data_IF_295304210368
#
_entry.id   IF_295304210368
#
_cell.length_a   1.000
_cell.length_b   1.000
_cell.length_c   1.000
_cell.angle_alpha   90.00
_cell.angle_beta   90.00
_cell.angle_gamma   90.00
#
_symmetry.space_group_name_H-M   'P 1'
#
loop_
_entity.id
_entity.type
_entity.pdbx_description
1 polymer ?
#
# COMPACT_ATOMS: atom_id res chain seq x y z
N UNK A 1 -10.63 1.46 30.38
CA UNK A 1 -10.85 2.56 29.43
C UNK A 1 -12.67 2.82 29.37
N UNK A 2 -13.24 3.96 29.14
CA UNK A 2 -14.47 4.39 29.40
C UNK A 2 -15.30 4.16 28.25
N UNK A 3 -16.89 3.83 27.89
CA UNK A 3 -17.81 3.31 26.74
C UNK A 3 -17.67 4.29 26.07
N UNK A 4 -17.19 5.56 26.54
CA UNK A 4 -17.23 6.95 25.41
C UNK A 4 -16.23 7.13 24.94
N UNK A 5 -15.18 6.76 25.37
CA UNK A 5 -13.62 6.49 24.53
C UNK A 5 -14.03 5.12 23.43
N UNK A 6 -14.22 4.28 23.63
CA UNK A 6 -14.15 3.10 22.40
C UNK A 6 -15.44 3.59 21.31
N UNK A 7 -16.33 4.36 21.60
CA UNK A 7 -17.35 5.02 20.64
C UNK A 7 -16.47 5.92 19.90
N UNK A 8 -16.21 6.92 20.57
CA UNK A 8 -15.53 7.90 19.90
C UNK A 8 -14.09 7.01 18.69
N UNK A 9 -13.06 6.29 19.36
CA UNK A 9 -12.69 5.30 18.69
C UNK A 9 -12.90 4.82 17.12
N UNK A 10 -14.39 4.08 17.65
CA UNK A 10 -15.12 4.11 16.45
C UNK A 10 -15.62 4.80 15.18
N UNK A 11 -15.71 5.85 16.05
CA UNK A 11 -16.09 7.29 15.19
C UNK A 11 -15.14 7.50 14.21
N UNK A 12 -13.62 7.73 14.47
CA UNK A 12 -12.50 8.29 13.52
C UNK A 12 -11.73 7.72 12.56
N UNK A 13 -12.89 7.22 11.60
CA UNK A 13 -12.58 6.97 10.56
C UNK A 13 -11.89 7.52 9.40
N UNK A 14 -11.68 6.96 7.92
CA UNK A 14 -11.00 8.17 7.31
C UNK A 14 -11.62 9.21 6.69
N UNK A 15 -13.10 9.27 6.18
CA UNK A 15 -13.94 10.35 6.20
C UNK A 15 -13.68 11.98 7.39
N UNK A 16 -13.92 11.32 8.59
CA UNK A 16 -14.45 11.82 9.44
C UNK A 16 -12.81 12.55 10.14
N UNK A 17 -11.98 11.48 9.79
CA UNK A 17 -10.16 12.34 9.68
C UNK A 17 -10.03 13.43 8.84
N UNK A 18 -10.30 12.99 8.01
CA UNK A 18 -10.15 14.39 6.62
C UNK A 18 -10.93 15.66 6.53
N UNK A 19 -11.96 15.20 7.95
CA UNK A 19 -13.08 16.49 8.27
C UNK A 19 -12.57 17.04 8.77
N UNK A 20 -11.33 16.72 9.66
CA UNK A 20 -10.78 17.21 11.34
C UNK A 20 -10.20 18.23 10.82
N UNK A 21 -10.22 19.16 12.10
CA UNK A 21 -9.59 20.74 11.79
C UNK A 21 -8.20 20.65 12.00
N UNK A 22 -7.49 19.18 12.74
CA UNK A 22 -5.86 18.57 12.45
C UNK A 22 -5.88 18.78 10.94
N UNK A 23 -4.38 19.61 10.85
CA UNK A 23 -4.06 19.21 9.01
C UNK A 23 -3.77 18.10 8.84
N UNK A 24 -3.17 17.05 8.59
CA UNK A 24 -2.64 15.81 8.22
C UNK A 24 -1.14 16.14 7.34
N UNK A 25 -0.30 16.05 7.99
CA UNK A 25 1.48 16.03 8.29
C UNK A 25 2.15 14.83 7.71
N UNK A 26 0.88 13.69 7.55
CA UNK A 26 1.79 12.43 7.03
C UNK A 26 2.15 12.58 5.64
N UNK A 27 3.69 12.23 5.69
CA UNK A 27 4.31 12.46 4.04
C UNK A 27 5.74 11.40 4.15
N UNK A 28 5.94 10.94 2.85
CA UNK A 28 6.64 9.83 2.59
C UNK A 28 8.07 9.92 2.89
N UNK A 29 8.21 11.94 1.75
CA UNK A 29 9.42 12.19 1.68
C UNK A 29 9.69 13.10 2.96
N UNK A 30 9.21 14.05 3.59
CA UNK A 30 9.36 15.01 4.13
C UNK A 30 9.57 14.80 5.90
N UNK A 31 10.32 15.07 6.50
CA UNK A 31 9.64 15.12 8.11
C UNK A 31 8.43 16.35 7.92
N UNK A 32 8.02 15.61 9.65
CA UNK A 32 6.52 16.59 9.92
C UNK A 32 6.85 18.14 10.13
N UNK A 33 7.75 18.27 10.18
CA UNK A 33 8.00 19.99 10.23
C UNK A 33 8.41 20.60 8.88
N UNK A 34 9.23 19.90 7.90
CA UNK A 34 9.12 20.21 6.52
C UNK A 34 7.99 19.98 5.49
N UNK A 35 7.31 19.18 5.80
CA UNK A 35 5.63 18.60 5.33
C UNK A 35 5.05 19.92 5.89
N UNK A 36 4.88 20.48 7.20
CA UNK A 36 3.97 21.60 7.44
C UNK A 36 4.44 22.87 6.56
N UNK A 37 5.30 22.86 5.96
CA UNK A 37 6.13 23.92 5.28
C UNK A 37 5.16 24.48 3.69
N UNK A 38 4.85 23.20 3.73
CA UNK A 38 4.51 22.62 1.88
C UNK A 38 3.04 22.97 1.75
N UNK A 39 2.72 23.66 0.32
CA UNK A 39 1.03 23.89 0.44
C UNK A 39 0.93 23.00 -0.72
N UNK A 40 -0.38 22.63 -1.54
CA UNK A 40 -1.25 22.22 -2.03
C UNK A 40 -0.71 21.94 -3.33
N UNK A 41 0.01 23.30 -3.66
CA UNK A 41 0.94 23.55 -4.95
C UNK A 41 2.17 23.11 -4.99
N UNK A 42 2.58 23.32 -3.62
CA UNK A 42 4.01 22.52 -3.92
C UNK A 42 4.23 20.57 -3.82
N UNK A 43 3.24 20.20 -2.90
CA UNK A 43 3.22 18.55 -3.37
C UNK A 43 2.62 18.16 -4.82
N UNK A 44 1.49 19.44 -5.72
CA UNK A 44 1.40 19.37 -6.57
C UNK A 44 2.12 18.81 -7.86
N UNK A 45 3.60 20.07 -7.15
CA UNK A 45 4.87 20.25 -8.43
C UNK A 45 6.00 19.26 -8.07
N UNK A 46 6.07 18.74 -6.94
CA UNK A 46 6.46 17.33 -6.68
C UNK A 46 6.17 16.33 -7.28
N UNK A 47 4.72 16.13 -7.56
CA UNK A 47 4.35 15.15 -7.89
C UNK A 47 4.21 15.25 -9.83
N UNK A 48 4.47 16.26 -10.08
CA UNK A 48 4.33 16.36 -11.55
C UNK A 48 6.19 16.28 -11.77
N UNK A 49 6.83 16.60 -10.97
CA UNK A 49 8.23 16.10 -11.34
C UNK A 49 8.39 14.95 -10.90
N UNK A 50 8.09 13.95 -10.16
CA UNK A 50 7.84 12.29 -10.47
C UNK A 50 7.13 11.86 -11.29
N UNK A 51 6.36 12.35 -12.05
CA UNK A 51 5.69 11.66 -12.83
C UNK A 51 6.35 12.07 -14.09
N UNK A 52 7.00 13.21 -14.51
CA UNK A 52 7.84 13.14 -15.17
C UNK A 52 9.51 12.63 -15.54
N UNK A 53 10.06 12.42 -14.33
CA UNK A 53 10.74 11.38 -14.09
C UNK A 53 10.40 9.42 -14.33
N UNK A 54 9.09 9.39 -13.83
CA UNK A 54 8.18 8.26 -14.12
C UNK A 54 8.29 7.46 -16.14
N UNK A 55 7.77 8.98 -16.75
CA UNK A 55 7.86 8.93 -17.80
C UNK A 55 8.71 8.56 -18.81
N UNK A 56 10.03 8.62 -18.13
CA UNK A 56 11.49 8.53 -18.75
C UNK A 56 12.00 7.50 -18.73
N UNK A 57 10.95 6.53 -17.40
CA UNK A 57 11.51 5.55 -16.95
C UNK A 57 10.30 3.91 -17.96
N UNK A 58 9.03 4.29 -18.27
CA UNK A 58 8.09 3.76 -19.11
C UNK A 58 7.43 4.05 -19.58
N UNK A 59 7.28 4.09 -20.98
CA UNK A 59 6.21 4.98 -21.58
C UNK A 59 4.79 5.07 -21.19
N UNK A 60 4.31 3.51 -20.65
CA UNK A 60 3.21 3.68 -20.45
C UNK A 60 2.33 4.61 -19.05
N UNK A 61 3.32 5.15 -18.52
CA UNK A 61 2.92 6.18 -17.27
C UNK A 61 2.15 7.61 -18.27
N UNK A 62 2.60 7.14 -19.80
CA UNK A 62 2.19 8.81 -20.63
C UNK A 62 0.46 8.01 -21.03
N UNK A 63 0.03 7.05 -20.23
CA UNK A 63 -1.61 6.95 -20.57
C UNK A 63 -2.14 6.71 -19.30
N UNK A 64 -1.48 6.25 -18.46
CA UNK A 64 -2.33 6.25 -16.84
C UNK A 64 -2.23 7.44 -15.99
N UNK A 65 -1.10 7.64 -15.72
CA UNK A 65 -1.04 8.99 -14.98
C UNK A 65 -1.65 9.99 -15.11
N UNK A 66 -1.42 10.66 -16.05
CA UNK A 66 -1.88 12.23 -16.64
C UNK A 66 -3.39 12.57 -15.71
N UNK A 67 -4.01 11.92 -15.90
CA UNK A 67 -5.67 11.80 -15.45
C UNK A 67 -5.46 12.62 -13.84
N UNK A 68 -4.89 11.85 -13.07
CA UNK A 68 -4.17 11.88 -11.41
C UNK A 68 -3.30 13.46 -11.27
N UNK A 69 -3.31 13.69 -12.34
CA UNK A 69 -2.38 14.96 -12.56
C UNK A 69 -3.03 16.08 -13.09
N UNK A 70 -4.46 16.26 -13.48
CA UNK A 70 -5.07 17.19 -13.67
C UNK A 70 -5.28 18.07 -12.77
N UNK A 71 -4.83 19.68 -13.48
CA UNK A 71 -5.05 20.83 -12.62
C UNK A 71 -6.41 20.99 -11.64
N UNK A 72 -7.23 20.18 -11.92
CA UNK A 72 -9.19 20.71 -11.18
C UNK A 72 -8.79 19.19 -10.10
N UNK A 73 -7.71 18.66 -10.25
CA UNK A 73 -7.51 17.72 -9.03
C UNK A 73 -7.01 18.42 -7.61
N UNK A 74 -5.98 19.47 -7.62
CA UNK A 74 -5.63 20.12 -6.73
C UNK A 74 -6.62 20.62 -5.99
N UNK A 75 -8.43 20.58 -5.92
CA UNK A 75 -9.04 21.45 -5.34
C UNK A 75 -10.05 20.11 -4.90
N UNK A 76 -9.77 18.82 -5.78
CA UNK A 76 -10.44 17.70 -5.20
C UNK A 76 -10.75 17.38 -3.83
N UNK A 77 -11.40 17.05 -2.86
CA UNK A 77 -11.57 16.67 -1.86
C UNK A 77 -12.66 15.61 -1.78
N UNK A 78 -12.23 14.08 -1.56
CA UNK A 78 -11.90 12.90 -1.06
C UNK A 78 -13.52 12.51 -0.20
N UNK A 79 -13.29 13.63 0.59
CA UNK A 79 -14.22 13.88 2.04
C UNK A 79 -15.77 14.13 1.62
N UNK A 80 -15.79 14.44 0.25
CA UNK A 80 -16.86 15.28 -0.39
C UNK A 80 -18.12 14.49 -1.01
N UNK A 81 -17.24 13.73 -1.73
CA UNK A 81 -17.71 12.73 -2.91
C UNK A 81 -18.59 11.52 -1.80
N UNK A 82 -19.50 10.87 -2.96
CA UNK A 82 -19.83 9.98 -2.77
C UNK A 82 -19.24 8.54 -2.49
N UNK A 83 -20.23 7.56 -1.46
CA UNK A 83 -19.19 6.45 -1.29
C UNK A 83 -18.98 5.57 -2.93
N UNK A 84 -20.18 5.39 -3.58
CA UNK A 84 -20.29 4.72 -4.78
C UNK A 84 -18.54 5.68 -5.69
N UNK A 85 -18.93 6.99 -5.61
CA UNK A 85 -17.40 7.55 -6.32
C UNK A 85 -16.04 7.35 -5.45
N UNK A 86 -16.29 7.41 -4.58
CA UNK A 86 -15.02 6.86 -4.02
C UNK A 86 -14.35 5.49 -3.81
N UNK A 87 -15.61 4.28 -3.97
CA UNK A 87 -15.13 3.13 -4.08
C UNK A 87 -14.38 2.84 -6.03
N UNK A 88 -15.03 3.86 -6.93
CA UNK A 88 -14.39 3.98 -8.23
C UNK A 88 -13.06 4.75 -8.11
N UNK A 89 -12.82 5.32 -7.24
CA UNK A 89 -11.76 6.22 -7.06
C UNK A 89 -11.04 5.09 -6.23
N UNK A 90 -11.01 4.33 -5.14
CA UNK A 90 -10.53 3.89 -4.77
C UNK A 90 -9.60 2.40 -6.04
N UNK A 91 -11.01 1.84 -6.49
CA UNK A 91 -9.96 1.26 -7.95
C UNK A 91 -9.21 1.60 -8.47
N UNK A 92 -9.32 2.85 -8.86
CA UNK A 92 -7.99 3.64 -10.07
C UNK A 92 -6.99 3.72 -9.43
N UNK A 93 -6.97 4.02 -7.87
CA UNK A 93 -5.95 4.33 -6.93
C UNK A 93 -5.19 2.56 -6.72
N UNK A 94 -5.88 1.78 -6.56
CA UNK A 94 -5.52 0.73 -6.55
C UNK A 94 -4.40 0.00 -7.81
N UNK A 95 -5.19 0.24 -9.14
CA UNK A 95 -4.24 -0.01 -10.34
C UNK A 95 -3.31 0.57 -10.50
N UNK A 96 -3.33 1.88 -10.07
CA UNK A 96 -1.88 2.72 -10.11
C UNK A 96 -0.71 2.42 -9.38
N UNK A 97 -1.14 1.98 -8.12
CA UNK A 97 -0.20 1.62 -7.03
C UNK A 97 0.63 0.67 -7.46
N UNK A 98 -0.53 -0.74 -8.28
CA UNK A 98 0.39 -1.67 -9.07
C UNK A 98 1.26 -1.20 -10.14
N UNK A 99 1.05 -0.38 -10.26
CA UNK A 99 1.84 0.51 -11.88
C UNK A 99 3.07 0.66 -11.43
N UNK A 100 3.02 1.61 -10.44
CA UNK A 100 4.45 2.41 -9.58
C UNK A 100 4.96 1.25 -9.05
N UNK A 101 4.52 0.41 -8.15
CA UNK A 101 5.05 -0.68 -7.18
C UNK A 101 6.63 -1.29 -7.95
N UNK A 102 6.93 -1.42 -9.28
CA UNK A 102 8.47 -2.02 -9.77
C UNK A 102 9.07 -0.94 -9.46
N UNK A 103 8.78 0.26 -9.26
CA UNK A 103 9.33 1.13 -9.61
C UNK A 103 9.63 1.89 -8.00
N UNK A 104 9.34 1.55 -6.86
CA UNK A 104 9.55 1.87 -5.34
C UNK A 104 11.01 2.49 -5.09
N UNK A 105 11.76 1.67 -5.77
CA UNK A 105 12.91 2.25 -5.11
C UNK A 105 13.72 3.73 -5.89
N UNK A 106 12.61 4.51 -6.63
CA UNK A 106 13.45 5.29 -7.56
C UNK A 106 12.70 6.44 -7.17
N UNK A 107 12.68 7.32 -6.86
CA UNK A 107 13.00 8.47 -5.99
C UNK A 107 11.67 9.08 -6.89
N UNK A 108 11.52 9.49 -8.00
CA UNK A 108 10.42 9.82 -8.71
C UNK A 108 9.15 8.88 -8.73
N UNK A 109 9.30 8.00 -8.52
CA UNK A 109 8.05 7.18 -7.74
C UNK A 109 7.42 7.32 -6.47
N UNK A 110 8.78 8.02 -5.26
CA UNK A 110 8.00 8.76 -4.00
C UNK A 110 7.87 9.76 -4.52
N UNK A 111 7.86 10.80 -5.17
CA UNK A 111 7.39 12.18 -5.31
C UNK A 111 6.01 11.71 -6.19
N UNK A 112 5.86 10.31 -6.88
CA UNK A 112 4.21 10.51 -7.23
C UNK A 112 2.97 10.19 -5.83
N UNK A 113 4.06 9.32 -5.19
CA UNK A 113 2.84 8.74 -4.40
C UNK A 113 3.19 9.90 -2.88
N UNK A 114 3.91 10.88 -2.85
CA UNK A 114 3.43 11.71 -2.28
C UNK A 114 2.46 12.96 -2.17
N UNK A 115 2.55 13.10 -3.73
CA UNK A 115 1.06 13.50 -4.37
C UNK A 115 -0.01 13.02 -4.05
N UNK A 116 -0.09 11.50 -3.98
CA UNK A 116 -1.26 11.05 -4.08
C UNK A 116 -1.73 11.05 -2.24
N UNK A 117 -0.41 10.79 -1.46
CA UNK A 117 -0.50 10.67 0.13
C UNK A 117 -1.28 12.07 0.88
N UNK A 118 -0.72 13.42 -0.07
CA UNK A 118 -1.24 14.78 0.59
C UNK A 118 -2.79 14.85 -0.37
N UNK A 119 -3.24 14.32 -1.16
CA UNK A 119 -4.18 14.85 -2.48
C UNK A 119 -5.13 14.05 -2.01
N UNK A 120 -5.06 12.73 -2.11
CA UNK A 120 -5.81 11.50 -1.97
C UNK A 120 -5.97 10.93 -0.71
N UNK A 121 -4.81 10.96 0.27
CA UNK A 121 -4.89 10.53 1.26
C UNK A 121 -5.22 9.04 1.18
N UNK A 122 -4.16 8.43 0.53
CA UNK A 122 -4.43 7.18 0.35
C UNK A 122 -4.01 5.92 1.32
N UNK A 123 -3.23 6.87 2.09
CA UNK A 123 -2.23 6.00 3.20
C UNK A 123 -3.86 6.03 4.31
N UNK A 124 -4.65 6.80 3.98
CA UNK A 124 -6.40 6.58 5.16
C UNK A 124 -7.12 5.91 4.68
N UNK A 125 -7.67 6.03 3.11
CA UNK A 125 -8.06 5.19 2.11
C UNK A 125 -7.99 4.08 2.06
N UNK A 126 -6.56 4.09 1.25
CA UNK A 126 -6.28 2.87 1.04
C UNK A 126 -4.96 2.45 1.21
N UNK A 127 -5.01 1.97 3.28
CA UNK A 127 -3.44 1.71 3.67
C UNK A 127 -3.40 0.18 3.81
N UNK A 128 -4.46 -0.63 3.26
CA UNK A 128 -4.32 -1.85 3.49
C UNK A 128 -3.97 -2.14 1.85
N UNK A 129 -4.29 -1.86 0.93
CA UNK A 129 -3.46 -2.11 -0.31
C UNK A 129 -2.06 -1.15 -0.42
N UNK A 130 -2.34 -0.17 0.09
CA UNK A 130 -0.78 0.41 -0.07
C UNK A 130 0.24 -0.60 0.50
N UNK A 131 -0.16 -1.15 1.70
CA UNK A 131 0.69 -2.19 2.83
C UNK A 131 1.16 -3.31 1.57
N UNK A 132 0.06 -3.58 1.01
CA UNK A 132 0.15 -5.06 0.68
C UNK A 132 1.17 -5.16 -1.38
N UNK A 133 0.99 -3.67 -1.71
CA UNK A 133 1.47 -3.38 -2.97
C UNK A 133 3.13 -3.33 -2.70
N UNK A 134 3.47 -2.44 -1.46
CA UNK A 134 4.89 -2.57 -1.13
C UNK A 134 5.24 -3.45 -0.26
N UNK A 135 4.56 -4.50 0.16
CA UNK A 135 5.22 -5.45 1.20
C UNK A 135 6.73 -6.12 0.63
N UNK A 136 6.62 -6.16 -0.81
CA UNK A 136 7.64 -6.83 -1.31
C UNK A 136 9.32 -6.01 -1.02
N UNK A 137 8.84 -4.61 -0.57
CA UNK A 137 9.66 -3.82 0.02
C UNK A 137 10.23 -3.57 0.83
N UNK A 138 9.22 -4.77 2.14
CA UNK A 138 9.45 -5.04 3.68
C UNK A 138 10.97 -4.62 4.47
N UNK A 139 11.91 -4.81 3.94
CA UNK A 139 13.46 -4.89 4.31
C UNK A 139 14.22 -3.81 3.94
N UNK A 140 13.27 -2.57 3.52
CA UNK A 140 14.14 -0.66 2.95
C UNK A 140 13.78 -0.14 4.15
N UNK A 141 14.19 0.87 4.04
CA UNK A 141 14.11 2.22 5.00
C UNK A 141 12.93 2.66 4.53
N UNK A 142 12.69 3.10 3.01
CA UNK A 142 11.63 3.72 2.58
C UNK A 142 10.34 2.75 3.00
N UNK A 143 10.58 1.72 2.57
CA UNK A 143 8.71 0.75 3.68
C UNK A 143 8.53 1.04 4.75
N UNK A 144 9.84 0.95 5.90
CA UNK A 144 9.66 1.51 6.97
C UNK A 144 8.53 3.26 7.34
N UNK A 145 9.58 3.80 6.49
CA UNK A 145 8.50 5.34 6.15
C UNK A 145 6.89 5.55 5.76
N UNK A 146 6.98 4.41 4.34
CA UNK A 146 5.49 4.30 4.14
C UNK A 146 4.68 4.03 5.39
N UNK A 147 5.56 2.84 5.87
CA UNK A 147 4.34 2.04 6.65
C UNK A 147 4.38 3.03 8.18
N UNK A 148 5.08 4.09 8.53
CA UNK A 148 5.17 4.75 9.82
C UNK A 148 3.68 5.75 9.21
N UNK A 149 3.31 6.03 7.74
CA UNK A 149 2.57 6.73 7.67
C UNK A 149 1.00 6.20 7.33
N UNK A 150 0.93 4.92 7.40
CA UNK A 150 -0.16 4.34 7.19
C UNK A 150 -1.22 3.99 8.76
N UNK A 151 -2.53 4.42 8.24
CA UNK A 151 -3.55 4.39 8.92
C UNK A 151 -4.76 3.24 8.94
N UNK A 152 -3.96 2.06 9.47
CA UNK A 152 -5.14 1.15 9.49
C UNK A 152 -6.73 1.02 10.17
N UNK A 153 -7.58 0.79 9.85
CA UNK A 153 -8.70 0.47 9.96
C UNK A 153 -9.01 -1.00 10.61
N UNK A 154 -8.45 -1.95 10.26
CA UNK A 154 -8.44 -3.35 10.77
C UNK A 154 -7.78 -3.58 11.75
N UNK A 155 -8.09 -4.53 12.91
CA UNK A 155 -7.44 -4.82 14.43
C UNK A 155 -6.54 -5.72 13.68
N UNK A 156 -6.72 -6.42 12.47
CA UNK A 156 -6.17 -7.72 11.87
C UNK A 156 -4.67 -6.80 11.50
N UNK A 157 -4.19 -5.84 11.31
CA UNK A 157 -2.72 -4.61 11.00
C UNK A 157 -2.42 -4.50 12.64
N UNK A 158 -3.08 -4.57 13.95
CA UNK A 158 -2.25 -4.18 14.99
C UNK A 158 -0.90 -4.35 14.94
N UNK A 159 -0.38 -5.80 14.95
CA UNK A 159 1.31 -6.31 14.78
C UNK A 159 1.77 -5.08 14.16
N UNK A 160 1.43 -4.34 13.06
CA UNK A 160 2.42 -3.38 12.36
C UNK A 160 2.56 -1.96 13.61
N UNK A 161 1.82 -2.01 14.44
CA UNK A 161 2.10 -0.95 15.31
C UNK A 161 3.58 -0.58 15.95
N UNK A 162 4.17 -1.22 16.18
CA UNK A 162 5.66 -1.36 16.31
C UNK A 162 6.82 -1.13 15.70
N UNK A 163 6.53 -1.35 14.19
CA UNK A 163 6.82 -0.88 12.99
C UNK A 163 6.74 0.21 12.40
N UNK A 164 5.61 0.90 12.89
CA UNK A 164 5.00 2.11 12.22
C UNK A 164 5.58 2.84 13.69
N UNK A 165 5.63 2.47 14.21
CA UNK A 165 5.98 4.45 15.41
C UNK A 165 7.56 4.25 15.37
N UNK A 166 8.19 3.62 15.37
CA UNK A 166 9.60 3.55 14.84
C UNK A 166 9.92 3.60 13.11
N UNK A 167 9.50 3.88 12.27
CA UNK A 167 9.42 3.87 10.68
C UNK A 167 10.27 2.74 10.43
N UNK A 168 10.38 1.45 11.08
CA UNK A 168 11.24 0.42 10.77
C UNK A 168 11.08 -0.34 9.68
N UNK A 169 12.03 -1.02 9.21
CA UNK A 169 11.61 -1.65 8.05
C UNK A 169 11.12 -3.50 8.85
N UNK A 170 10.66 -4.23 8.03
CA UNK A 170 9.72 -5.65 8.95
C UNK A 170 11.08 -6.74 8.51
N UNK A 171 11.78 -7.58 9.47
CA UNK A 171 12.69 -8.75 9.17
C UNK A 171 11.74 -9.63 8.40
N UNK A 172 12.61 -10.44 7.41
CA UNK A 172 11.50 -11.72 6.78
C UNK A 172 11.19 -12.55 7.74
N UNK A 173 11.79 -13.23 8.55
CA UNK A 173 11.49 -13.87 9.86
C UNK A 173 10.70 -13.36 10.45
N UNK A 174 9.99 -12.29 10.79
CA UNK A 174 9.13 -11.72 11.64
C UNK A 174 7.64 -11.99 10.36
N UNK A 175 7.91 -11.34 9.38
CA UNK A 175 6.36 -11.49 8.54
C UNK A 175 6.50 -13.18 8.09
N UNK A 176 7.10 -14.21 8.28
CA UNK A 176 6.99 -15.25 8.14
C UNK A 176 6.10 -15.69 9.57
N UNK A 177 6.96 -15.44 10.82
CA UNK A 177 6.16 -15.68 11.71
C UNK A 177 4.58 -15.27 11.89
N UNK A 178 4.50 -14.12 11.58
CA UNK A 178 2.97 -13.37 11.84
C UNK A 178 2.13 -14.17 10.31
N UNK A 179 2.16 -14.23 9.45
CA UNK A 179 1.86 -15.54 8.53
C UNK A 179 1.50 -16.81 8.88
N UNK A 180 2.18 -17.36 9.93
CA UNK A 180 1.98 -18.86 11.29
C UNK A 180 0.73 -17.97 12.48
N UNK A 181 0.93 -17.15 12.66
CA UNK A 181 0.64 -16.88 14.17
C UNK A 181 -0.79 -16.33 14.04
N UNK A 182 -1.34 -16.17 12.66
CA UNK A 182 -2.52 -15.25 12.53
C UNK A 182 -3.87 -16.63 12.30
N UNK A 183 -5.21 -16.64 13.08
CA UNK A 183 -5.91 -17.04 12.67
C UNK A 183 -6.28 -17.33 11.10
N UNK A 184 -6.52 -18.64 10.81
CA UNK A 184 -6.61 -19.19 9.31
C UNK A 184 -5.87 -18.72 8.12
N UNK A 185 -4.33 -18.27 8.45
CA UNK A 185 -3.35 -18.01 8.06
C UNK A 185 -4.08 -16.71 7.19
N UNK A 186 -4.55 -15.83 8.00
CA UNK A 186 -5.12 -14.51 7.38
C UNK A 186 -4.14 -13.62 6.32
N UNK A 187 -2.87 -13.37 6.67
CA UNK A 187 -1.87 -12.39 5.78
C UNK A 187 -1.61 -13.15 4.55
N UNK A 188 -1.35 -14.60 4.23
CA UNK A 188 -1.45 -16.02 3.77
C UNK A 188 -2.72 -15.44 2.23
N UNK A 189 -3.48 -15.27 3.14
CA UNK A 189 -5.03 -15.26 2.35
C UNK A 189 -5.06 -13.98 1.68
N UNK A 190 -4.79 -13.27 2.37
CA UNK A 190 -5.01 -11.32 1.97
C UNK A 190 -4.07 -12.05 0.84
N UNK A 191 -2.71 -11.83 1.18
CA UNK A 191 -1.71 -12.28 -0.31
C UNK A 191 -2.10 -12.45 -1.52
N UNK A 192 -3.03 -14.08 -1.09
CA UNK A 192 -3.16 -14.40 -2.13
C UNK A 192 -4.16 -13.90 -2.98
N UNK A 193 -5.52 -13.54 -2.45
CA UNK A 193 -6.74 -12.44 -2.79
C UNK A 193 -5.83 -11.12 -3.47
N UNK A 194 -4.83 -10.50 -3.07
CA UNK A 194 -3.95 -9.35 -3.55
C UNK A 194 -3.70 -9.69 -5.00
N UNK A 195 -3.08 -11.01 -5.14
CA UNK A 195 -2.06 -12.12 -6.13
C UNK A 195 -3.63 -11.90 -7.22
N UNK A 196 -4.39 -12.58 -6.76
CA UNK A 196 -5.78 -13.04 -7.91
C UNK A 196 -6.24 -11.73 -8.63
N UNK A 197 -6.24 -10.47 -7.13
CA UNK A 197 -6.87 -9.28 -7.97
C UNK A 197 -6.52 -8.31 -8.72
N UNK A 198 -4.99 -8.50 -8.60
CA UNK A 198 -3.91 -7.65 -9.52
C UNK A 198 -3.41 -8.13 -10.84
N UNK A 199 -3.57 -9.56 -11.00
CA UNK A 199 -3.75 -10.25 -12.21
C UNK A 199 -4.73 -10.10 -13.07
N UNK A 200 -6.09 -9.94 -12.17
CA UNK A 200 -7.60 -9.25 -13.30
C UNK A 200 -7.25 -7.65 -13.32
N UNK A 201 -6.72 -6.81 -12.82
CA UNK A 201 -6.41 -5.53 -13.00
C UNK A 201 -6.02 -5.38 -14.03
N UNK A 202 -4.49 -5.83 -14.14
CA UNK A 202 -3.48 -5.64 -15.13
C UNK A 202 -3.73 -6.37 -15.93
N UNK A 203 -3.35 -5.85 -17.37
CA UNK A 203 -3.27 -6.04 -18.29
C UNK A 203 -1.66 -7.57 -18.48
N UNK A 204 -1.15 -8.27 -19.42
CA UNK A 204 -0.34 -9.49 -18.99
C UNK A 204 1.17 -9.02 -19.40
N UNK A 205 1.26 -7.48 -20.18
CA UNK A 205 2.21 -6.99 -20.15
C UNK A 205 3.01 -6.26 -19.18
N UNK A 206 1.83 -5.98 -18.31
CA UNK A 206 2.36 -5.60 -16.94
C UNK A 206 2.48 -6.20 -15.67
N UNK A 207 1.60 -7.57 -16.00
CA UNK A 207 1.72 -8.36 -15.00
C UNK A 207 3.83 -8.89 -14.97
N UNK A 208 4.40 -9.33 -16.08
CA UNK A 208 5.72 -9.71 -16.56
C UNK A 208 6.32 -8.20 -15.63
N UNK A 209 5.98 -6.71 -15.43
CA UNK A 209 6.87 -6.08 -14.67
C UNK A 209 6.53 -6.23 -13.15
N UNK A 210 5.85 -7.05 -12.65
CA UNK A 210 5.54 -7.48 -11.29
C UNK A 210 6.31 -8.80 -10.47
N UNK A 211 7.53 -9.08 -11.27
CA UNK A 211 8.83 -9.66 -11.00
C UNK A 211 9.34 -9.99 -9.30
N UNK A 212 9.19 -8.59 -8.75
CA UNK A 212 9.66 -8.25 -7.26
C UNK A 212 8.61 -8.97 -6.44
N UNK A 213 7.31 -8.76 -6.86
CA UNK A 213 6.84 -9.53 -5.70
C UNK A 213 6.35 -11.19 -6.19
N UNK A 214 6.43 -11.76 -6.92
CA UNK A 214 6.54 -12.99 -7.27
C UNK A 214 8.19 -13.51 -6.61
N UNK A 215 8.95 -12.86 -6.59
CA UNK A 215 10.71 -12.83 -6.17
C UNK A 215 10.02 -13.17 -4.24
N UNK A 216 9.20 -11.62 -3.96
CA UNK A 216 9.17 -11.74 -2.64
C UNK A 216 7.65 -13.06 -2.06
N UNK A 217 6.82 -13.61 -3.20
CA UNK A 217 6.11 -14.58 -2.30
C UNK A 217 7.13 -16.00 -2.51
N UNK A 218 7.69 -15.86 -3.83
CA UNK A 218 8.81 -17.37 -3.47
C UNK A 218 9.88 -17.52 -2.72
N UNK A 219 9.92 -16.29 -2.35
CA UNK A 219 11.01 -16.53 -1.18
C UNK A 219 10.23 -16.61 0.60
N UNK A 220 9.31 -15.74 1.09
CA UNK A 220 8.54 -15.79 2.10
C UNK A 220 7.74 -17.50 1.97
N UNK A 221 7.56 -17.67 1.12
CA UNK A 221 6.96 -19.23 1.22
C UNK A 221 7.58 -20.32 1.28
N UNK A 222 8.55 -20.32 0.58
CA UNK A 222 9.88 -20.99 0.67
C UNK A 222 10.67 -21.31 2.09
N UNK A 223 10.58 -20.23 2.89
CA UNK A 223 11.38 -20.05 3.76
C UNK A 223 9.99 -20.12 5.14
N UNK A 224 8.85 -20.04 4.89
CA UNK A 224 7.76 -20.54 5.74
C UNK A 224 7.59 -22.19 5.69
N UNK A 225 7.79 -22.76 4.54
CA UNK A 225 7.72 -24.50 4.38
C UNK A 225 9.40 -24.86 5.33
N UNK A 226 10.23 -24.30 5.02
CA UNK A 226 11.76 -24.65 5.32
C UNK A 226 11.69 -24.05 6.94
N UNK A 227 10.72 -23.11 7.94
CA UNK A 227 11.04 -22.77 9.15
C UNK A 227 10.25 -24.08 10.07
N UNK A 228 8.92 -24.69 9.40
CA UNK A 228 8.26 -25.71 9.63
C UNK A 228 8.11 -26.86 10.16
N UNK A 229 9.59 -27.25 9.62
CA UNK A 229 10.16 -29.35 9.62
C UNK A 229 9.09 -29.64 8.68
N UNK A 230 9.03 -30.96 10.07
CA UNK A 230 8.38 -31.86 9.05
C UNK A 230 6.72 -32.44 9.03
N UNK A 231 6.12 -31.56 9.77
CA UNK A 231 4.71 -31.14 9.75
C UNK A 231 4.21 -29.99 8.84
N UNK A 232 3.55 -30.03 7.70
CA UNK A 232 3.60 -28.60 7.14
C UNK A 232 2.20 -29.16 7.35
N UNK A 233 0.90 -28.67 7.62
CA UNK A 233 -0.07 -29.23 7.94
C UNK A 233 -0.97 -28.31 6.56
N UNK A 234 -2.18 -29.60 6.27
CA UNK A 234 -3.29 -28.99 5.27
C UNK A 234 -3.79 -28.08 4.85
N UNK A 235 -3.72 -27.24 5.74
CA UNK A 235 -4.25 -25.77 6.20
C UNK A 235 -3.15 -24.78 5.27
N UNK A 236 -2.21 -25.07 5.60
CA UNK A 236 -1.23 -24.20 4.80
C UNK A 236 -0.72 -24.46 3.41
N UNK A 237 -0.91 -25.95 2.83
CA UNK A 237 -0.93 -26.07 1.71
C UNK A 237 -1.96 -25.96 0.77
N UNK A 238 -3.12 -26.12 1.50
CA UNK A 238 -4.60 -25.75 0.68
C UNK A 238 -5.03 -24.37 0.21
N UNK A 239 -3.72 -23.67 1.45
CA UNK A 239 -3.81 -21.99 0.72
C UNK A 239 -2.54 -21.55 -0.39
N UNK A 240 -1.61 -22.45 -0.54
CA UNK A 240 -0.34 -22.32 -1.14
C UNK A 240 -0.38 -22.98 -2.88
N UNK A 241 -1.51 -23.73 -2.45
CA UNK A 241 -1.79 -24.91 -3.89
C UNK A 241 -2.20 -23.70 -5.07
N UNK A 242 -3.13 -22.71 -4.63
CA UNK A 242 -4.10 -21.83 -5.87
C UNK A 242 -3.29 -21.08 -6.13
N UNK A 243 -2.54 -20.59 -5.22
CA UNK A 243 -1.43 -19.35 -5.93
C UNK A 243 -0.13 -19.75 -6.38
N UNK A 244 0.55 -20.89 -6.24
CA UNK A 244 1.16 -21.73 -6.96
C UNK A 244 0.56 -21.94 -8.47
N UNK A 245 -0.18 -22.51 -8.37
CA UNK A 245 -1.04 -22.59 -9.75
C UNK A 245 -1.68 -21.42 -10.97
N UNK A 246 -2.03 -20.06 -10.07
CA UNK A 246 -1.60 -18.78 -10.79
C UNK A 246 -0.70 -18.42 -10.58
N UNK A 247 0.24 -18.32 -10.18
CA UNK A 247 1.55 -18.04 -10.42
C UNK A 247 2.14 -18.49 -11.55
N UNK A 248 2.37 -20.06 -11.75
CA UNK A 248 2.89 -20.73 -12.76
C UNK A 248 1.82 -20.20 -14.40
N UNK A 249 1.11 -19.92 -14.23
CA UNK A 249 0.01 -19.50 -15.52
C UNK A 249 0.08 -18.30 -15.80
N UNK A 250 0.48 -17.07 -14.90
CA UNK A 250 0.64 -15.81 -15.31
C UNK A 250 2.54 -15.83 -15.73
#
# INVERSE_FOLDING_TARGET
>A
MTSLSTQLKKLKKAPTRALAVERDYSSLLFNKKEAGSYDKDDFYKIGLAGLAGMKKLDDNFDTYLPELFEKKLIKFNRAIISKEENTEFDQKIEKMLLLLSPYFHHQCCREVLEWFIHKFQIHSYNAEALFLTFLPFHSINSFGRLLHILKFNSPDMNWLEEYQKDAAPIPLNILCRFCQSGRDYWLITCLNKFVVNFVEILEEKHINNMQHYFTFLASLYGNLIENRGSTIDDQLISRLIPFIGISLKA
#
